data_IF_388767200665
#
_entry.id   IF_388767200665
#
_cell.length_a   1.000
_cell.length_b   1.000
_cell.length_c   1.000
_cell.angle_alpha   90.00
_cell.angle_beta   90.00
_cell.angle_gamma   90.00
#
_symmetry.space_group_name_H-M   'P 1'
#
loop_
_entity.id
_entity.type
_entity.pdbx_description
1 polymer ?
#
# COMPACT_ATOMS: atom_id res chain seq x y z
N UNK A 1 -1.09 -17.97 -3.58
CA UNK A 1 -1.48 -17.15 -2.57
C UNK A 1 -1.33 -15.68 -3.53
N UNK A 2 0.47 -14.98 -4.23
CA UNK A 2 0.19 -13.80 -4.65
C UNK A 2 -0.89 -13.27 -5.79
N UNK A 3 -1.58 -14.06 -6.94
CA UNK A 3 -2.46 -13.38 -7.44
C UNK A 3 -3.45 -12.53 -6.43
N UNK A 4 -4.27 -13.55 -5.20
CA UNK A 4 -4.98 -13.20 -4.36
C UNK A 4 -4.71 -12.18 -3.66
N UNK A 5 -3.55 -11.37 -3.37
CA UNK A 5 -3.12 -10.35 -2.54
C UNK A 5 -3.06 -9.66 -3.38
N UNK A 6 -2.92 -9.67 -4.68
CA UNK A 6 -3.05 -9.05 -5.99
C UNK A 6 -4.25 -8.33 -5.96
N UNK A 7 -5.19 -9.19 -6.39
CA UNK A 7 -6.47 -8.88 -6.19
C UNK A 7 -7.41 -8.43 -5.18
N UNK A 8 -7.19 -8.31 -4.04
CA UNK A 8 -6.74 -7.09 -2.55
C UNK A 8 -6.38 -5.91 -2.50
N UNK A 9 -5.30 -6.10 -3.08
CA UNK A 9 -4.20 -4.98 -2.98
C UNK A 9 -5.15 -3.65 -4.36
N UNK A 10 -6.02 -4.42 -5.44
CA UNK A 10 -6.38 -3.82 -6.93
C UNK A 10 -8.07 -2.97 -5.62
N UNK A 11 -8.50 -3.75 -5.14
CA UNK A 11 -9.76 -3.75 -4.32
C UNK A 11 -9.59 -2.60 -3.13
N UNK A 12 -8.41 -2.81 -2.34
CA UNK A 12 -8.16 -1.69 -1.71
C UNK A 12 -7.62 -0.60 -1.88
N UNK A 13 -7.02 -0.37 -3.41
CA UNK A 13 -6.72 1.03 -3.44
C UNK A 13 -7.92 1.64 -4.00
N UNK A 14 -8.85 0.70 -4.63
CA UNK A 14 -10.07 1.42 -5.37
C UNK A 14 -10.86 1.63 -4.32
N UNK A 15 -11.10 1.27 -3.31
CA UNK A 15 -11.99 1.92 -1.58
C UNK A 15 -11.15 3.22 -1.31
N UNK A 16 -10.11 2.94 -1.40
CA UNK A 16 -9.16 4.48 -0.66
C UNK A 16 -9.35 5.27 -1.55
N UNK A 17 -9.46 5.56 -3.08
CA UNK A 17 -9.76 6.58 -4.29
C UNK A 17 -11.19 6.76 -4.20
N UNK A 18 -11.89 5.95 -3.98
CA UNK A 18 -13.32 6.07 -3.51
C UNK A 18 -13.58 7.42 -2.25
N UNK A 19 -13.01 6.98 -0.87
CA UNK A 19 -13.25 7.13 -0.12
C UNK A 19 -12.17 8.99 -0.15
N UNK A 20 -11.44 9.18 -1.24
CA UNK A 20 -10.61 10.25 -1.24
C UNK A 20 -11.64 11.14 -2.15
N UNK A 21 -12.73 10.88 -3.17
CA UNK A 21 -12.65 11.49 -3.83
C UNK A 21 -14.18 11.80 -2.99
N UNK A 22 -14.62 11.41 -1.95
CA UNK A 22 -15.70 12.08 -1.29
C UNK A 22 -15.57 13.56 -0.81
N UNK A 23 -16.48 13.91 -1.20
CA UNK A 23 -16.23 15.87 -0.86
C UNK A 23 -16.67 16.17 0.58
N UNK A 24 -17.45 15.30 1.67
CA UNK A 24 -16.79 15.58 2.65
C UNK A 24 -16.25 14.71 3.44
N UNK A 25 -14.82 14.15 3.29
CA UNK A 25 -13.75 13.66 3.44
C UNK A 25 -12.41 14.54 3.42
N UNK A 26 -12.07 15.06 4.83
CA UNK A 26 -11.38 15.93 5.47
C UNK A 26 -9.78 15.22 6.02
N UNK A 27 -10.44 13.82 6.05
CA UNK A 27 -9.12 13.06 7.15
C UNK A 27 -7.97 12.81 6.02
N UNK A 28 -7.32 13.61 5.57
CA UNK A 28 -5.70 13.23 4.59
C UNK A 28 -4.99 12.10 5.69
N UNK A 29 -5.08 12.46 7.12
CA UNK A 29 -4.06 11.81 7.88
C UNK A 29 -4.48 10.21 7.82
N UNK A 30 -5.55 10.22 7.71
CA UNK A 30 -6.32 8.55 7.88
C UNK A 30 -6.07 7.71 6.87
N UNK A 31 -5.97 8.81 5.60
CA UNK A 31 -5.75 7.74 4.34
C UNK A 31 -4.50 7.68 4.36
N UNK A 32 -3.70 8.26 4.75
CA UNK A 32 -2.00 7.87 4.89
C UNK A 32 -1.76 7.22 5.39
N UNK A 33 -2.72 6.82 6.73
CA UNK A 33 -2.70 5.75 7.48
C UNK A 33 -2.89 4.49 6.61
N UNK A 34 -4.08 4.66 6.24
CA UNK A 34 -4.10 3.54 5.60
C UNK A 34 -3.87 2.83 4.63
N UNK A 35 -3.17 3.80 3.20
CA UNK A 35 -2.59 3.37 2.34
C UNK A 35 -0.93 2.67 3.55
N UNK A 36 -0.91 3.44 3.99
CA UNK A 36 0.66 2.33 4.40
C UNK A 36 0.53 1.50 5.14
N UNK A 37 -0.82 1.34 5.67
CA UNK A 37 -0.91 0.05 6.38
C UNK A 37 -1.74 -1.30 5.83
N UNK A 38 -1.97 -0.82 3.95
CA UNK A 38 -2.55 -2.01 3.58
C UNK A 38 -1.21 -1.88 2.26
N UNK A 39 -0.52 -1.52 2.23
CA UNK A 39 0.54 -1.77 1.59
C UNK A 39 1.53 -2.54 2.04
N UNK A 40 1.67 -2.00 3.67
CA UNK A 40 2.75 -2.66 4.76
C UNK A 40 2.16 -4.50 4.63
N UNK A 41 0.77 -4.42 5.43
CA UNK A 41 0.31 -5.86 5.45
C UNK A 41 0.38 -6.70 4.27
N UNK A 42 0.01 -5.94 3.11
CA UNK A 42 0.17 -7.02 1.90
C UNK A 42 1.81 -7.88 1.53
N UNK A 43 2.52 -7.04 1.63
CA UNK A 43 3.88 -7.29 1.57
C UNK A 43 4.85 -7.81 2.82
N UNK A 44 3.79 -7.64 3.98
CA UNK A 44 4.48 -8.77 5.21
C UNK A 44 3.60 -9.99 4.88
N UNK A 45 2.44 -9.81 4.81
CA UNK A 45 1.81 -11.17 4.11
C UNK A 45 2.61 -12.39 3.18
N UNK A 46 3.20 -11.97 2.41
CA UNK A 46 3.60 -12.96 1.35
C UNK A 46 3.58 -12.21 -0.40
N UNK A 47 3.88 -10.90 -0.49
CA UNK A 47 3.88 -10.40 -1.44
C UNK A 47 4.86 -9.76 -1.53
N UNK A 48 5.49 -10.74 -3.25
CA UNK A 48 7.04 -10.70 -3.33
C UNK A 48 8.02 -9.24 -4.02
N UNK A 49 6.83 -8.50 -4.08
CA UNK A 49 6.88 -7.39 -5.17
C UNK A 49 6.28 -6.19 -4.76
N UNK A 50 7.46 -5.55 -3.74
CA UNK A 50 6.72 -4.37 -2.89
C UNK A 50 6.09 -3.29 -3.75
N UNK A 51 6.81 -2.64 -4.82
CA UNK A 51 6.48 -1.95 -6.18
C UNK A 51 5.18 -2.30 -6.83
N UNK A 52 4.97 -3.15 -6.82
CA UNK A 52 3.84 -3.64 -7.85
C UNK A 52 2.47 -3.09 -6.91
N UNK A 53 2.55 -3.57 -5.59
CA UNK A 53 1.38 -3.11 -4.64
C UNK A 53 1.28 -2.09 -4.13
N UNK A 54 2.52 -0.92 -4.03
CA UNK A 54 2.52 0.21 -4.05
C UNK A 54 1.89 1.07 -5.04
N UNK A 55 2.26 0.82 -6.53
CA UNK A 55 1.64 1.25 -7.92
C UNK A 55 0.26 1.07 -7.46
N UNK A 56 -0.19 -0.26 -7.56
CA UNK A 56 -2.01 -0.70 -7.72
C UNK A 56 -2.92 -0.42 -6.82
N UNK A 57 -2.18 0.06 -5.63
CA UNK A 57 -2.77 0.74 -4.41
C UNK A 57 -2.95 2.18 -4.78
N UNK A 58 -1.83 3.09 -5.38
CA UNK A 58 -1.54 4.16 -5.45
C UNK A 58 -2.37 5.35 -6.59
N UNK A 59 -2.18 3.63 -7.09
CA UNK A 59 -2.68 4.87 -9.18
C UNK A 59 -3.83 5.16 -8.86
N UNK A 60 -4.93 4.48 -8.48
CA UNK A 60 -6.54 4.91 -8.33
C UNK A 60 -6.39 6.16 -7.67
N UNK A 61 -5.73 7.11 -6.76
CA UNK A 61 -5.71 7.96 -5.85
C UNK A 61 -4.87 8.90 -6.94
N UNK A 62 -3.86 8.73 -7.30
CA UNK A 62 -3.03 9.79 -8.48
C UNK A 62 -3.78 10.06 -9.94
N UNK A 63 -4.76 8.49 -10.31
CA UNK A 63 -5.57 9.05 -11.77
C UNK A 63 -7.14 10.09 -11.29
N UNK A 64 -7.03 9.74 -9.72
CA UNK A 64 -8.10 10.56 -9.50
C UNK A 64 -8.00 12.44 -9.05
N UNK A 65 -6.57 12.30 -8.36
CA UNK A 65 -5.96 14.08 -8.16
C UNK A 65 -5.68 14.64 -9.38
N UNK A 66 -5.34 13.84 -10.38
CA UNK A 66 -4.80 14.74 -11.43
C UNK A 66 -5.91 15.07 -12.32
N UNK A 67 -6.70 14.01 -12.81
CA UNK A 67 -7.89 14.05 -13.85
C UNK A 67 -9.28 15.08 -13.17
N UNK A 68 -9.23 14.69 -11.86
CA UNK A 68 -10.29 15.64 -11.26
C UNK A 68 -10.24 16.60 -10.61
N UNK A 69 -9.71 16.57 -9.92
CA UNK A 69 -8.59 17.74 -8.95
C UNK A 69 -7.75 18.53 -9.42
N UNK A 70 -6.82 18.37 -10.87
CA UNK A 70 -6.23 19.29 -11.30
C UNK A 70 -5.04 19.37 -10.06
N UNK A 71 -4.68 18.61 -8.92
CA UNK A 71 -3.98 19.07 -8.01
C UNK A 71 -2.64 18.24 -7.77
N UNK A 72 -1.69 18.49 -7.29
CA UNK A 72 -0.42 17.95 -6.92
C UNK A 72 -0.65 17.24 -6.05
N UNK A 73 -1.38 17.21 -4.71
CA UNK A 73 -1.16 16.36 -3.64
C UNK A 73 -1.27 14.75 -3.88
N UNK A 74 -1.74 14.29 -4.74
CA UNK A 74 -1.79 12.66 -4.52
C UNK A 74 -0.67 12.37 -5.04
N UNK A 75 0.99 12.58 -5.44
CA UNK A 75 2.02 12.74 -5.35
C UNK A 75 2.76 11.81 -3.92
N UNK A 76 2.13 12.59 -2.84
CA UNK A 76 2.44 11.98 -1.29
C UNK A 76 1.68 10.40 -1.33
N UNK A 77 0.53 10.56 -1.57
CA UNK A 77 -0.27 8.85 -1.68
C UNK A 77 1.01 7.77 -2.31
N UNK A 78 1.64 8.09 -3.03
CA UNK A 78 2.63 7.34 -3.84
C UNK A 78 3.61 6.99 -3.16
N UNK A 79 4.32 8.11 -2.99
CA UNK A 79 5.64 7.67 -2.25
C UNK A 79 5.22 7.33 -0.62
N UNK A 80 3.90 7.47 0.02
CA UNK A 80 3.61 6.75 1.38
C UNK A 80 3.37 5.59 1.25
N UNK A 81 2.55 5.14 0.12
CA UNK A 81 2.46 3.83 -0.49
C UNK A 81 3.89 2.78 -0.87
N UNK A 82 4.65 3.57 -1.09
CA UNK A 82 6.08 3.04 -1.20
C UNK A 82 6.59 2.63 0.26
N UNK A 83 6.50 3.68 0.66
CA UNK A 83 7.26 3.59 2.06
C UNK A 83 6.73 2.24 2.97
N UNK A 84 5.12 1.99 2.61
CA UNK A 84 4.56 0.86 3.34
C UNK A 84 4.75 -0.13 2.94
N UNK A 85 4.92 -0.30 1.79
CA UNK A 85 4.69 -1.44 0.77
C UNK A 85 6.62 -2.31 1.05
N UNK A 86 7.87 -1.29 1.24
CA UNK A 86 8.73 -1.85 1.04
C UNK A 86 9.00 -2.15 3.06
N UNK A 87 8.88 -0.92 4.11
CA UNK A 87 8.48 -1.44 5.13
C UNK A 87 7.94 -3.06 5.70
N UNK A 88 6.66 -2.98 5.34
CA UNK A 88 6.26 -4.74 5.42
C UNK A 88 7.59 -5.50 5.06
N UNK A 89 7.94 -5.58 3.90
CA UNK A 89 8.85 -5.98 2.95
C UNK A 89 10.04 -6.54 3.96
N UNK A 90 10.79 -5.95 4.56
CA UNK A 90 11.93 -5.46 5.21
C UNK A 90 11.31 -6.39 6.61
N UNK A 91 10.40 -5.99 7.53
CA UNK A 91 10.03 -7.09 8.84
C UNK A 91 9.79 -8.07 8.30
N UNK A 92 9.43 -8.64 7.27
CA UNK A 92 9.04 -10.24 6.89
C UNK A 92 10.31 -10.49 6.48
N UNK A 93 11.04 -10.28 5.76
CA UNK A 93 12.75 -10.64 5.45
C UNK A 93 13.43 -10.41 6.85
N UNK A 94 13.52 -10.02 8.01
CA UNK A 94 13.74 -9.62 9.54
C UNK A 94 13.03 -11.01 9.98
N UNK A 95 12.16 -11.44 10.20
CA UNK A 95 11.08 -12.72 10.19
C UNK A 95 11.94 -13.98 9.83
N UNK A 96 11.62 -13.76 8.60
CA UNK A 96 12.28 -15.27 8.04
C UNK A 96 13.57 -15.41 8.27
N UNK A 97 14.96 -14.33 8.54
CA UNK A 97 15.73 -14.60 8.62
C UNK A 97 15.90 -15.40 9.87
N UNK A 98 15.55 -14.18 11.21
CA UNK A 98 15.41 -15.46 12.43
C UNK A 98 14.69 -16.55 12.89
N UNK A 99 13.99 -17.13 12.00
CA UNK A 99 13.05 -18.43 11.77
C UNK A 99 14.13 -19.21 11.58
N UNK A 100 15.23 -18.80 10.53
CA UNK A 100 16.35 -19.78 9.70
C UNK A 100 17.70 -19.86 10.94
N UNK A 101 17.18 -19.11 12.04
CA UNK A 101 18.79 -18.92 13.09
C UNK A 101 18.49 -20.09 13.92
N UNK A 102 16.90 -20.08 14.32
CA UNK A 102 16.25 -21.07 15.49
C UNK A 102 15.92 -22.10 15.07
N UNK A 103 16.44 -22.69 13.72
CA UNK A 103 16.24 -24.03 13.49
C UNK A 103 17.35 -24.94 13.37
N UNK A 104 18.14 -24.49 13.78
CA UNK A 104 19.71 -25.16 13.84
C UNK A 104 19.76 -25.87 15.01
N UNK A 105 19.49 -26.96 15.60
CA UNK A 105 19.47 -27.20 16.86
C UNK A 105 19.08 -29.09 16.68
#
# INVERSE_FOLDING_TARGET
>A
MQKILLGIAIVAGLFLGYIESRPTWDDTALLVIGILGICGLITLLGYQRPWLVALVVSIWILLHGIFVSHSSGPIVAVVIAFIGAYAGWVVRSGLQKMGQLGGTG
#
